data_IF_672895999840
#
_entry.id   IF_672895999840
#
_cell.length_a   1.000
_cell.length_b   1.000
_cell.length_c   1.000
_cell.angle_alpha   90.00
_cell.angle_beta   90.00
_cell.angle_gamma   90.00
#
_symmetry.space_group_name_H-M   'P 1'
#
loop_
_entity.id
_entity.type
_entity.pdbx_description
1 polymer ?
#
# COMPACT_ATOMS: atom_id res chain seq x y z
N UNK A 1 -15.36 13.79 5.23
CA UNK A 1 -14.10 13.92 6.23
C UNK A 1 -13.05 14.18 4.85
N UNK A 2 -11.91 15.25 5.32
CA UNK A 2 -10.57 14.77 4.00
C UNK A 2 -10.95 13.99 3.16
N UNK A 3 -10.91 12.43 3.10
CA UNK A 3 -10.73 11.71 2.90
C UNK A 3 -12.49 11.70 1.35
N UNK A 4 -12.95 12.51 1.37
CA UNK A 4 -14.59 11.70 0.82
C UNK A 4 -14.10 13.26 -0.02
N UNK A 5 -13.84 14.03 0.64
CA UNK A 5 -13.33 15.86 -0.46
C UNK A 5 -12.68 15.34 -0.87
N UNK A 6 -11.52 14.14 -1.39
CA UNK A 6 -10.37 13.71 -2.62
C UNK A 6 -11.06 12.40 -3.10
N UNK A 7 -12.54 12.47 -2.97
CA UNK A 7 -13.38 11.10 -3.57
C UNK A 7 -12.61 9.88 -3.37
N UNK A 8 -11.64 9.59 -2.31
CA UNK A 8 -11.33 8.49 -1.31
C UNK A 8 -12.26 7.58 -1.04
N UNK A 9 -12.66 6.84 -1.36
CA UNK A 9 -13.59 5.58 0.06
C UNK A 9 -12.86 5.79 0.87
N UNK A 10 -13.21 5.09 2.10
CA UNK A 10 -13.03 4.91 3.39
C UNK A 10 -12.85 3.18 3.29
N UNK A 11 -12.48 2.67 3.16
CA UNK A 11 -12.33 1.05 3.13
C UNK A 11 -11.23 0.09 3.89
N UNK A 12 -10.79 0.97 4.66
CA UNK A 12 -9.32 0.51 5.48
C UNK A 12 -10.37 -0.09 7.26
N UNK A 13 -10.39 -0.93 7.72
CA UNK A 13 -10.64 -1.25 8.72
C UNK A 13 -10.70 -0.15 10.13
N UNK A 14 -11.53 0.43 10.39
CA UNK A 14 -12.02 1.47 11.67
C UNK A 14 -11.10 0.60 13.05
N UNK A 15 -10.84 1.82 13.72
CA UNK A 15 -10.78 0.92 15.27
C UNK A 15 -11.85 0.21 15.66
N UNK A 16 -11.59 -0.75 16.89
CA UNK A 16 -12.90 -1.32 17.04
C UNK A 16 -13.96 -0.58 18.00
N UNK A 17 -13.28 0.45 18.99
CA UNK A 17 -14.23 1.14 20.47
C UNK A 17 -14.12 2.51 19.25
N UNK A 18 -14.81 2.44 18.20
CA UNK A 18 -15.27 3.84 17.40
C UNK A 18 -16.48 3.92 17.84
N UNK A 19 -16.92 5.38 18.66
CA UNK A 19 -18.32 5.67 18.88
C UNK A 19 -19.30 5.56 17.62
N UNK A 20 -18.91 6.09 16.63
CA UNK A 20 -19.72 6.13 15.21
C UNK A 20 -19.13 4.83 14.67
N UNK A 21 -19.70 3.74 14.34
CA UNK A 21 -19.02 3.32 13.22
C UNK A 21 -19.28 3.42 11.97
N UNK A 22 -18.04 3.31 11.47
CA UNK A 22 -18.25 3.71 9.67
C UNK A 22 -18.86 2.22 9.27
N UNK A 23 -19.62 2.15 7.96
CA UNK A 23 -20.23 1.58 7.23
C UNK A 23 -18.99 1.12 6.04
N UNK A 24 -18.42 -0.32 6.25
CA UNK A 24 -17.02 -0.43 5.00
C UNK A 24 -17.73 -1.71 4.57
N UNK A 25 -17.53 -1.48 3.44
CA UNK A 25 -17.41 -3.15 2.47
C UNK A 25 -16.64 -3.76 2.50
N UNK A 26 -16.66 -4.72 3.74
CA UNK A 26 -16.42 -5.96 3.65
C UNK A 26 -15.46 -6.25 2.21
N UNK A 27 -16.81 -6.71 1.25
CA UNK A 27 -15.85 -7.13 0.21
C UNK A 27 -14.99 -6.46 -0.37
N UNK A 28 -15.07 -5.40 -0.39
CA UNK A 28 -14.03 -4.58 -0.45
C UNK A 28 -12.43 -4.60 -0.09
N UNK A 29 -13.11 -4.52 1.23
CA UNK A 29 -11.59 -4.60 2.14
C UNK A 29 -11.25 -5.54 2.18
N UNK A 30 -11.79 -6.97 1.40
CA UNK A 30 -10.68 -8.10 1.56
C UNK A 30 -9.63 -8.06 -0.04
N UNK A 31 -9.34 -7.14 -0.73
CA UNK A 31 -8.81 -6.62 -1.92
C UNK A 31 -7.65 -6.30 -1.15
N UNK A 32 -7.31 -5.77 -0.10
CA UNK A 32 -6.49 -5.13 0.68
C UNK A 32 -5.15 -5.91 0.80
N UNK A 33 -5.36 -7.54 0.42
CA UNK A 33 -4.73 -8.18 0.59
C UNK A 33 -3.66 -8.18 -0.35
N UNK A 34 -3.88 -7.66 -1.57
CA UNK A 34 -3.06 -8.01 -2.53
C UNK A 34 -2.47 -6.93 -2.77
N UNK A 35 -2.42 -5.84 -2.34
CA UNK A 35 -1.81 -4.50 -2.03
C UNK A 35 -0.82 -5.04 -1.06
N UNK A 36 -1.23 -5.47 0.19
CA UNK A 36 -0.05 -5.89 1.17
C UNK A 36 0.69 -7.12 0.82
N UNK A 37 0.71 -7.83 -0.31
CA UNK A 37 1.34 -8.88 -0.88
C UNK A 37 2.50 -8.00 -1.79
N UNK A 38 1.92 -7.17 -2.91
CA UNK A 38 2.81 -6.43 -3.63
C UNK A 38 4.07 -5.83 -2.51
N UNK A 39 3.45 -4.86 -1.51
CA UNK A 39 4.46 -4.32 -0.74
C UNK A 39 4.96 -5.48 0.46
N UNK A 40 5.11 -6.44 0.77
CA UNK A 40 5.48 -7.70 0.81
C UNK A 40 6.66 -7.92 0.30
N UNK A 41 6.52 -8.66 -1.00
CA UNK A 41 7.58 -8.76 -2.21
C UNK A 41 8.67 -7.51 -2.27
N UNK A 42 8.10 -6.30 -2.41
CA UNK A 42 8.43 -5.08 -2.61
C UNK A 42 9.69 -4.84 -1.54
N UNK A 43 9.46 -5.63 -0.16
CA UNK A 43 10.30 -5.46 0.94
C UNK A 43 11.43 -6.60 0.87
N UNK A 44 10.95 -7.64 0.18
CA UNK A 44 11.97 -8.62 0.03
C UNK A 44 13.18 -7.59 -0.37
N UNK A 45 13.57 -6.84 -1.44
CA UNK A 45 14.81 -6.35 -1.88
C UNK A 45 15.37 -5.45 -1.05
N UNK A 46 16.46 -6.21 -0.19
CA UNK A 46 17.34 -5.27 0.90
C UNK A 46 17.30 -4.05 0.70
N UNK A 47 17.84 -3.74 -0.91
CA UNK A 47 17.95 -2.09 -0.84
C UNK A 47 16.78 -1.25 -0.86
N UNK A 48 15.90 -1.90 -1.26
CA UNK A 48 14.18 -1.36 -0.45
C UNK A 48 14.26 -1.06 0.95
N UNK A 49 13.85 -2.24 1.60
CA UNK A 49 14.13 -2.41 2.63
C UNK A 49 14.64 -1.64 3.89
N UNK A 50 15.97 -1.60 3.06
CA UNK A 50 16.58 -0.68 4.37
C UNK A 50 17.03 0.94 3.62
N UNK A 51 16.45 1.30 2.91
CA UNK A 51 16.48 2.43 2.02
C UNK A 51 17.92 2.70 1.62
N UNK A 52 18.54 2.09 1.24
CA UNK A 52 20.22 1.78 0.76
C UNK A 52 20.84 2.46 -0.13
N UNK A 53 19.96 2.93 -0.81
CA UNK A 53 20.22 3.92 -2.24
C UNK A 53 20.84 5.35 -1.94
N UNK A 54 21.67 5.66 -2.61
CA UNK A 54 22.45 7.13 -2.03
C UNK A 54 21.34 7.81 -2.87
N UNK A 55 21.18 7.91 -3.74
CA UNK A 55 20.20 8.97 -4.41
C UNK A 55 19.36 8.87 -4.23
N UNK A 56 17.61 9.86 -4.23
CA UNK A 56 16.44 9.36 -4.41
C UNK A 56 15.78 8.80 -5.78
N UNK A 57 16.48 9.60 -6.91
CA UNK A 57 16.46 9.13 -8.18
C UNK A 57 16.60 7.66 -8.08
N UNK A 58 17.81 7.06 -7.63
CA UNK A 58 18.26 5.47 -7.80
C UNK A 58 17.68 5.01 -6.61
N UNK A 59 16.83 5.27 -5.71
CA UNK A 59 15.66 4.86 -4.98
C UNK A 59 14.51 4.45 -5.54
N UNK A 60 14.10 5.47 -6.54
CA UNK A 60 12.56 5.44 -7.28
C UNK A 60 12.83 4.88 -8.47
N UNK A 61 13.75 4.78 -8.83
CA UNK A 61 14.26 3.79 -10.31
C UNK A 61 14.29 1.96 -9.83
N UNK A 62 14.46 2.15 -8.34
CA UNK A 62 14.27 0.65 -8.20
C UNK A 62 13.07 0.25 -7.34
N UNK A 63 12.22 1.51 -7.14
CA UNK A 63 10.92 0.95 -6.87
C UNK A 63 10.24 0.70 -8.46
N UNK A 64 10.33 1.25 -9.24
CA UNK A 64 9.72 1.28 -10.45
C UNK A 64 10.44 -0.26 -10.95
N UNK A 65 11.96 -0.45 -11.14
CA UNK A 65 12.06 -1.97 -11.32
C UNK A 65 11.36 -2.91 -11.18
N UNK A 66 11.81 -2.82 -9.45
CA UNK A 66 11.16 -3.56 -8.60
C UNK A 66 9.56 -4.41 -9.23
N UNK A 67 9.38 -3.29 -8.58
CA UNK A 67 7.33 -3.29 -9.19
C UNK A 67 7.22 -3.46 -10.63
N UNK A 68 8.09 -3.25 -11.54
CA UNK A 68 8.02 -4.20 -13.12
C UNK A 68 8.38 -5.49 -12.79
N UNK A 69 8.76 -6.07 -12.37
CA UNK A 69 9.26 -7.43 -12.06
C UNK A 69 8.73 -8.22 -11.45
N UNK A 70 7.78 -7.75 -10.23
CA UNK A 70 6.77 -8.69 -9.42
C UNK A 70 5.33 -8.45 -10.05
N UNK A 71 5.01 -7.62 -11.29
CA UNK A 71 3.93 -7.73 -12.08
C UNK A 71 3.97 -8.21 -12.92
N UNK A 72 5.22 -8.57 -13.52
CA UNK A 72 6.05 -9.39 -14.60
C UNK A 72 5.64 -10.89 -15.23
N UNK A 73 5.36 -11.65 -13.83
CA UNK A 73 4.57 -12.89 -13.76
C UNK A 73 3.41 -12.89 -13.10
#
# INVERSE_FOLDING_TARGET
>A
GELDQRGAKVVISQRPQRISPLEIDLEMYKWRHLIENFFCKLKEFKRIAMRACKTEQSFEALIYLCSAIINSR
#
